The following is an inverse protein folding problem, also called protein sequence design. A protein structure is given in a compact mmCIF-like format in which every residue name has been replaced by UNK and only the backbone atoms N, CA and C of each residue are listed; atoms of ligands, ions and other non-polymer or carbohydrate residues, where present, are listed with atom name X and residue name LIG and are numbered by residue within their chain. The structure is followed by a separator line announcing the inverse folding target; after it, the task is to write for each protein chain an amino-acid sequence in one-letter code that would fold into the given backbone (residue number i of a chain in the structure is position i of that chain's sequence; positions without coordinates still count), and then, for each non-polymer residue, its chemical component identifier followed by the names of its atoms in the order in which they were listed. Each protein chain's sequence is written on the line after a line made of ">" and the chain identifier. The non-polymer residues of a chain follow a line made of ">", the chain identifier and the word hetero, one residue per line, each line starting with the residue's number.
data_IF_122234095910
#
_entry.id   IF_122234095910
#
_cell.length_a   1.000
_cell.length_b   1.000
_cell.length_c   1.000
_cell.angle_alpha   90.00
_cell.angle_beta   90.00
_cell.angle_gamma   90.00
#
_symmetry.space_group_name_H-M   'P 1'
#
loop_
_entity.id
_entity.type
_entity.pdbx_description
1 polymer ?
#
# COMPACT_ATOMS: atom_id res chain seq x y z
N UNK A 1 -12.18 -8.21 14.37
CA UNK A 1 -11.79 -8.82 15.32
C UNK A 1 -10.08 -9.71 15.20
N UNK A 2 -10.48 -10.20 14.20
CA UNK A 2 -9.21 -11.37 14.24
C UNK A 2 -8.12 -10.39 13.92
N UNK A 3 -8.22 -9.22 13.02
CA UNK A 3 -6.78 -8.17 12.66
C UNK A 3 -6.50 -8.08 13.77
N UNK A 4 -7.26 -7.28 15.07
CA UNK A 4 -6.83 -7.20 16.14
C UNK A 4 -6.00 -8.44 17.04
N UNK A 5 -6.50 -9.48 16.87
CA UNK A 5 -5.12 -10.55 17.48
C UNK A 5 -4.21 -10.83 16.55
N UNK A 6 -4.00 -9.86 15.62
CA UNK A 6 -2.39 -9.97 15.02
C UNK A 6 -1.84 -10.70 13.55
N UNK A 7 -3.27 -11.37 13.16
CA UNK A 7 -3.43 -12.04 12.21
C UNK A 7 -3.85 -10.45 10.88
N UNK A 8 -2.59 -11.38 9.69
CA UNK A 8 -1.95 -10.66 8.52
C UNK A 8 -3.74 -10.18 7.76
N UNK A 9 -3.76 -8.72 7.29
CA UNK A 9 -4.66 -8.69 6.64
C UNK A 9 -4.06 -7.52 5.32
N UNK A 10 -4.54 -7.77 4.13
CA UNK A 10 -3.81 -6.92 3.13
C UNK A 10 -5.00 -6.58 2.26
N UNK A 11 -5.17 -5.46 2.17
CA UNK A 11 -6.18 -4.51 1.16
C UNK A 11 -5.88 -3.83 -0.19
N UNK A 12 -6.08 -3.93 -1.46
CA UNK A 12 -5.60 -3.85 -2.78
C UNK A 12 -6.99 -3.49 -3.43
N UNK A 13 -6.56 -2.03 -3.56
CA UNK A 13 -7.03 -1.04 -4.15
C UNK A 13 -8.59 -0.57 -3.10
N UNK A 14 -9.52 -1.09 -3.95
CA UNK A 14 -11.04 -1.07 -2.95
C UNK A 14 -10.95 -1.61 -1.53
N UNK A 15 -10.16 -2.85 -1.59
CA UNK A 15 -9.51 -3.07 -0.28
C UNK A 15 -8.71 -2.45 0.46
N UNK A 16 -7.94 -1.58 0.44
CA UNK A 16 -7.94 -0.75 1.11
C UNK A 16 -8.63 0.54 1.48
N UNK A 17 -9.83 0.95 0.65
CA UNK A 17 -10.57 1.74 0.68
C UNK A 17 -11.74 1.18 1.93
N UNK A 18 -12.42 -0.38 2.02
CA UNK A 18 -12.83 -0.80 3.28
C UNK A 18 -11.82 -0.96 4.38
N UNK A 19 -10.71 -0.87 4.24
CA UNK A 19 -9.92 -0.89 5.51
C UNK A 19 -9.97 0.38 6.50
N UNK A 20 -9.85 1.16 5.54
CA UNK A 20 -10.23 2.64 6.08
C UNK A 20 -11.77 3.36 6.53
N UNK A 21 -12.78 2.46 5.87
CA UNK A 21 -14.03 2.97 6.18
C UNK A 21 -14.58 2.15 7.32
N UNK A 22 -13.58 1.06 7.44
CA UNK A 22 -14.05 0.27 8.92
C UNK A 22 -13.16 0.48 10.19
N UNK A 23 -12.04 1.08 9.58
CA UNK A 23 -11.33 2.05 11.02
C UNK A 23 -10.41 1.10 11.43
N UNK A 24 -10.11 0.37 10.57
CA UNK A 24 -8.54 -0.87 10.51
C UNK A 24 -7.72 0.03 9.92
N UNK A 25 -7.75 1.16 9.17
CA UNK A 25 -6.62 2.05 8.77
C UNK A 25 -7.26 3.31 8.96
N UNK A 26 -6.00 4.71 9.21
CA UNK A 26 -6.68 5.93 9.46
C UNK A 26 -6.38 6.09 7.98
N UNK A 27 -7.08 7.54 7.67
CA UNK A 27 -7.18 8.47 6.30
C UNK A 27 -8.88 7.77 5.94
N UNK A 28 -8.98 8.25 4.42
CA UNK A 28 -9.78 7.82 3.81
C UNK A 28 -9.31 8.24 2.18
N UNK A 29 -10.10 7.30 1.23
CA UNK A 29 -9.91 7.37 -0.03
C UNK A 29 -10.84 8.17 -0.92
N UNK A 30 -10.34 9.59 -1.16
CA UNK A 30 -11.26 10.45 -2.14
C UNK A 30 -11.12 9.58 -3.70
N UNK A 31 -11.71 10.77 -4.61
CA UNK A 31 -11.82 10.80 -6.29
C UNK A 31 -10.43 11.22 -6.48
N UNK A 32 -10.26 10.97 -7.60
CA UNK A 32 -9.25 11.27 -7.85
C UNK A 32 -9.00 12.77 -8.33
N UNK A 33 -7.69 13.71 -8.06
CA UNK A 33 -7.58 15.07 -7.97
C UNK A 33 -7.89 15.55 -9.39
N UNK A 34 -8.04 14.88 -10.59
CA UNK A 34 -7.97 15.05 -11.97
C UNK A 34 -9.55 14.45 -12.43
N UNK A 35 -10.11 13.53 -11.40
CA UNK A 35 -11.38 13.09 -11.61
C UNK A 35 -11.51 11.93 -12.71
N UNK A 36 -10.19 11.78 -13.23
CA UNK A 36 -10.13 10.60 -14.40
C UNK A 36 -9.78 9.33 -13.92
N UNK A 37 -10.02 8.24 -13.94
CA UNK A 37 -9.56 6.68 -13.99
C UNK A 37 -8.18 6.53 -14.25
N UNK A 38 -7.56 6.24 -13.45
CA UNK A 38 -5.43 6.18 -14.01
C UNK A 38 -5.57 4.41 -14.18
N UNK A 39 -6.05 4.48 -15.24
CA UNK A 39 -5.28 2.57 -15.32
C UNK A 39 -3.33 2.86 -16.09
N UNK A 40 -2.54 2.55 -15.87
CA UNK A 40 -1.15 2.72 -16.08
C UNK A 40 -0.18 1.87 -15.28
N UNK A 41 1.18 1.31 -15.46
CA UNK A 41 2.51 1.21 -14.96
C UNK A 41 2.81 2.36 -13.98
N UNK A 42 3.02 2.50 -12.58
CA UNK A 42 3.30 3.36 -12.07
C UNK A 42 4.20 3.02 -10.80
N UNK A 43 5.46 3.71 -10.89
CA UNK A 43 6.63 3.36 -10.27
C UNK A 43 6.23 3.88 -8.90
N UNK A 44 6.64 3.05 -7.44
CA UNK A 44 6.46 3.04 -6.43
C UNK A 44 7.94 3.37 -5.41
N UNK A 45 8.71 4.05 -4.33
CA UNK A 45 9.58 4.26 -3.64
C UNK A 45 8.92 3.28 -1.77
N UNK A 46 9.85 2.21 -1.73
CA UNK A 46 9.66 1.82 -1.03
C UNK A 46 9.98 2.01 0.23
N UNK A 47 8.97 2.76 1.53
CA UNK A 47 9.49 3.65 2.37
C UNK A 47 9.94 3.12 3.24
N UNK A 48 8.95 2.06 3.63
CA UNK A 48 9.15 1.10 4.87
C UNK A 48 10.01 -0.59 4.26
N UNK A 49 10.67 -0.70 4.90
CA UNK A 49 11.42 -2.01 4.66
C UNK A 49 11.17 -3.49 5.36
N UNK A 50 11.00 -2.78 6.23
CA UNK A 50 10.65 -3.69 7.66
C UNK A 50 9.67 -3.96 8.36
N UNK A 51 8.40 -4.52 7.06
CA UNK A 51 7.48 -4.69 7.31
C UNK A 51 6.96 -6.30 6.82
N UNK A 52 6.53 -7.05 7.44
CA UNK A 52 5.41 -8.38 7.28
C UNK A 52 5.29 -8.45 5.44
N UNK A 53 4.87 -7.20 4.99
CA UNK A 53 4.72 -7.31 4.07
C UNK A 53 5.95 -7.06 3.05
N UNK A 54 7.17 -6.63 3.01
CA UNK A 54 8.20 -5.82 2.23
C UNK A 54 9.37 -6.70 2.31
N UNK A 55 9.66 -7.37 3.26
CA UNK A 55 10.96 -8.21 4.00
C UNK A 55 11.52 -9.08 2.26
N UNK A 56 10.87 -9.41 1.21
CA UNK A 56 11.50 -9.71 0.48
C UNK A 56 12.16 -9.37 -0.84
N UNK A 57 12.06 -7.33 -0.52
CA UNK A 57 12.36 -6.85 -1.80
C UNK A 57 14.09 -6.60 -1.57
N UNK A 58 14.42 -7.14 -0.64
CA UNK A 58 15.74 -6.92 -0.28
C UNK A 58 16.84 -5.84 0.02
N UNK A 59 17.25 -4.83 -1.32
CA UNK A 59 17.66 -3.54 -1.46
C UNK A 59 17.37 -3.03 -2.60
N UNK A 60 15.83 -3.66 -3.56
CA UNK A 60 15.47 -2.72 -4.51
C UNK A 60 14.63 -1.38 -3.76
N UNK A 61 14.98 -0.29 -4.34
CA UNK A 61 14.20 0.87 -3.57
C UNK A 61 13.43 1.37 -4.55
N UNK A 62 12.92 0.70 -5.48
CA UNK A 62 11.69 1.41 -6.50
C UNK A 62 10.98 0.16 -7.39
N UNK A 63 9.79 -0.04 -6.94
CA UNK A 63 9.02 -1.58 -7.97
C UNK A 63 8.16 -1.06 -8.59
N UNK A 64 7.77 -1.41 -9.36
CA UNK A 64 6.87 -1.07 -11.18
C UNK A 64 5.35 -2.18 -10.46
N UNK A 65 4.33 -1.42 -10.13
CA UNK A 65 3.02 -2.04 -9.90
C UNK A 65 2.44 -1.75 -11.36
N UNK A 66 1.13 -1.91 -11.09
CA UNK A 66 -0.25 -1.44 -11.91
C UNK A 66 -1.20 -0.94 -11.24
N UNK A 67 -1.17 0.61 -11.41
CA UNK A 67 -2.78 1.22 -10.98
C UNK A 67 -4.10 1.19 -12.06
N UNK A 68 -4.81 1.39 -11.26
CA UNK A 68 -6.09 1.24 -11.47
C UNK A 68 -7.26 1.47 -10.74
N UNK A 69 -7.54 2.59 -10.92
CA UNK A 69 -8.87 3.65 -9.64
C UNK A 69 -9.11 4.63 -10.11
N UNK A 70 -10.02 5.35 -9.86
CA UNK A 70 -10.89 6.72 -9.82
C UNK A 70 -10.73 7.08 -8.38
N UNK A 71 -10.85 5.84 -7.12
CA UNK A 71 -11.02 6.97 -6.41
C UNK A 71 -10.48 6.06 -5.06
N UNK A 72 -8.86 6.96 -5.91
CA UNK A 72 -7.74 6.54 -5.10
C UNK A 72 -6.67 7.25 -4.30
N UNK A 73 -7.10 8.99 -3.88
CA UNK A 73 -6.78 9.53 -3.51
C UNK A 73 -6.51 9.62 -2.33
N UNK A 74 -5.19 9.44 -1.28
CA UNK A 74 -5.27 9.15 0.14
C UNK A 74 -5.76 10.72 0.98
N UNK A 75 -6.32 11.04 1.72
CA UNK A 75 -6.10 11.83 2.65
C UNK A 75 -6.68 11.68 4.05
N UNK A 76 -6.16 12.31 4.48
CA UNK A 76 -5.88 12.51 6.28
C UNK A 76 -5.76 13.81 6.31
N UNK A 77 -6.16 14.28 7.74
CA UNK A 77 -5.38 15.59 8.48
C UNK A 77 -4.51 15.36 8.81
N UNK A 78 -3.78 16.77 9.06
CA UNK A 78 -2.62 17.15 9.39
C UNK A 78 -2.05 16.23 10.44
N UNK A 79 -2.96 16.29 12.01
CA UNK A 79 -2.08 15.16 12.67
C UNK A 79 -2.03 13.59 12.52
N UNK A 80 -3.16 13.28 11.90
CA UNK A 80 -3.03 11.99 11.30
C UNK A 80 -2.04 11.40 10.32
N UNK A 81 -1.85 12.54 9.28
CA UNK A 81 -0.93 12.38 8.59
C UNK A 81 0.56 12.47 9.71
N UNK A 82 0.73 13.63 10.29
CA UNK A 82 2.13 13.55 11.25
C UNK A 82 2.04 11.91 11.98
N UNK A 83 1.19 11.33 12.35
CA UNK A 83 1.20 10.09 13.31
C UNK A 83 1.64 9.27 12.34
N UNK A 84 0.99 9.25 11.27
CA UNK A 84 1.42 8.03 10.21
C UNK A 84 2.95 7.95 9.94
N UNK A 85 3.39 9.26 9.87
CA UNK A 85 4.58 9.37 9.37
C UNK A 85 5.63 8.98 10.60
N UNK A 86 5.42 9.92 11.67
CA UNK A 86 6.22 9.63 13.07
C UNK A 86 6.29 7.96 13.06
N UNK A 87 5.30 7.37 13.15
CA UNK A 87 5.65 5.64 13.48
C UNK A 87 5.86 4.80 12.00
N UNK A 88 6.63 5.77 11.21
CA UNK A 88 6.76 4.85 9.99
C UNK A 88 5.91 4.01 9.26
N UNK A 89 4.87 4.29 9.44
CA UNK A 89 3.59 3.36 8.83
C UNK A 89 3.44 3.80 7.48
N UNK A 90 4.19 4.24 6.73
CA UNK A 90 4.04 4.77 5.20
C UNK A 90 4.90 3.56 4.59
N UNK A 91 4.23 2.79 3.76
CA UNK A 91 5.19 1.11 3.12
C UNK A 91 5.29 1.66 1.79
N UNK A 92 4.53 2.26 1.21
CA UNK A 92 4.95 2.88 -0.70
C UNK A 92 4.69 4.53 -0.34
N UNK A 93 5.30 4.88 -1.05
CA UNK A 93 5.02 6.43 -1.91
C UNK A 93 5.26 6.17 -3.49
N UNK A 94 4.19 7.14 -4.06
CA UNK A 94 4.31 7.24 -5.75
C UNK A 94 5.38 8.49 -6.02
N UNK A 95 6.30 7.31 -6.91
CA UNK A 95 7.65 8.39 -7.19
C UNK A 95 6.61 9.49 -8.48
N UNK A 96 5.74 9.45 -8.96
CA UNK A 96 5.00 10.77 -9.74
C UNK A 96 3.43 10.22 -9.13
N UNK A 97 3.12 11.02 -8.25
CA UNK A 97 1.56 11.09 -7.74
C UNK A 97 0.63 11.17 -8.80
N UNK A 98 -0.24 10.19 -9.04
CA UNK A 98 -1.09 10.32 -10.29
C UNK A 98 -2.37 10.22 -10.08
N UNK A 99 -2.83 10.45 -8.90
CA UNK A 99 -4.40 10.91 -7.87
C UNK A 99 -4.38 12.04 -6.61
N UNK A 100 -3.23 12.91 -6.62
CA UNK A 100 -3.17 13.88 -5.85
C UNK A 100 -3.21 13.59 -4.09
N UNK A 101 -2.49 11.78 -4.03
CA UNK A 101 -2.78 11.62 -2.56
C UNK A 101 -2.07 12.46 -1.72
N UNK A 102 -2.06 12.33 -0.47
CA UNK A 102 -1.22 13.23 1.13
C UNK A 102 0.06 12.61 0.61
N UNK A 103 1.02 13.56 0.92
CA UNK A 103 2.47 12.97 0.86
C UNK A 103 2.90 11.96 -0.34
N UNK A 104 2.52 12.00 -1.45
CA UNK A 104 2.30 10.77 -2.33
C UNK A 104 2.21 9.44 -1.58
N UNK A 105 1.41 9.48 -0.83
CA UNK A 105 0.72 8.01 -0.15
C UNK A 105 0.57 7.09 -0.95
N UNK A 106 1.23 5.68 -1.32
CA UNK A 106 0.58 4.69 -2.29
C UNK A 106 -0.32 3.47 -1.34
N UNK A 107 0.36 3.49 0.07
CA UNK A 107 0.17 2.51 1.19
C UNK A 107 0.60 2.50 2.17
N UNK A 108 0.06 1.96 3.35
CA UNK A 108 -0.06 2.61 5.01
C UNK A 108 -0.22 1.24 5.47
N UNK A 109 0.73 1.14 6.27
CA UNK A 109 0.21 -0.20 7.97
C UNK A 109 -0.69 0.08 8.71
N UNK A 110 -1.28 -0.48 9.73
CA UNK A 110 -1.24 -0.30 11.00
C UNK A 110 -0.12 0.09 12.22
N UNK A 111 -0.42 0.30 12.95
CA UNK A 111 0.70 0.70 14.31
C UNK A 111 1.18 -0.82 14.66
N UNK A 112 0.37 -1.78 14.69
CA UNK A 112 0.94 -2.98 14.69
C UNK A 112 1.10 -4.11 13.75
N UNK A 113 1.69 -3.35 12.47
CA UNK A 113 2.29 -3.95 11.40
C UNK A 113 1.22 -5.00 10.48
N UNK A 114 0.97 -5.57 10.70
CA UNK A 114 -0.49 -6.44 10.57
C UNK A 114 -1.33 -6.21 9.37
N UNK A 115 -1.83 -5.04 9.61
CA UNK A 115 -2.68 -4.64 8.24
C UNK A 115 -1.95 -3.84 7.17
N UNK A 116 -2.41 -4.50 6.16
CA UNK A 116 -1.87 -3.11 5.38
C UNK A 116 -3.07 -2.85 4.31
N UNK A 117 -3.24 -1.53 3.68
CA UNK A 117 -3.90 -1.23 2.58
C UNK A 117 -2.87 -0.53 1.57
N UNK A 118 -3.14 -0.64 0.45
CA UNK A 118 -2.57 0.13 -1.17
C UNK A 118 -3.12 0.27 -1.81
N UNK A 119 -3.12 1.10 -2.99
CA UNK A 119 -3.76 1.29 -4.02
C UNK A 119 -3.57 0.80 -5.34
N UNK A 120 -1.83 0.88 -5.35
CA UNK A 120 -1.57 0.13 -6.54
C UNK A 120 -1.85 -1.92 -6.57
N UNK A 121 -1.62 -2.19 -7.65
CA UNK A 121 -2.39 -3.44 -7.88
C UNK A 121 -0.73 -4.75 -7.87
N UNK A 122 -0.20 -5.33 -6.39
CA UNK A 122 0.86 -6.05 -6.58
C UNK A 122 0.27 -7.45 -7.26
N UNK A 123 -0.97 -7.54 -7.28
CA UNK A 123 -1.54 -8.98 -7.83
C UNK A 123 -1.90 -9.18 -9.44
N UNK A 124 -1.37 -7.81 -9.93
CA UNK A 124 -1.37 -7.48 -11.33
C UNK A 124 -0.22 -7.08 -11.89
N UNK A 125 1.00 -7.35 -10.82
CA UNK A 125 2.69 -7.39 -11.12
C UNK A 125 3.21 -8.78 -10.93
N UNK A 126 3.12 -8.84 -10.68
CA UNK A 126 3.74 -10.58 -10.24
C UNK A 126 4.59 -11.28 -10.93
N UNK A 127 4.40 -11.18 -12.34
CA UNK A 127 5.04 -12.14 -13.62
C UNK A 127 5.41 -11.16 -14.19
N UNK A 128 6.63 -11.50 -15.00
CA UNK A 128 7.16 -10.74 -16.19
C UNK A 128 5.97 -10.21 -17.59
N UNK A 129 5.44 -11.39 -17.90
CA UNK A 129 3.94 -11.86 -18.45
C UNK A 129 3.22 -10.53 -18.37
N UNK A 130 2.80 -9.89 -16.96
CA UNK A 130 1.89 -8.97 -17.02
C UNK A 130 2.73 -7.91 -16.72
N UNK A 131 3.67 -7.52 -17.47
CA UNK A 131 4.39 -6.05 -17.47
C UNK A 131 5.66 -5.68 -16.12
N UNK A 132 5.21 -6.15 -15.52
CA UNK A 132 6.34 -6.24 -14.09
C UNK A 132 6.26 -7.88 -13.12
N UNK A 133 7.09 -7.92 -12.62
CA UNK A 133 7.42 -9.06 -11.21
C UNK A 133 7.68 -8.60 -9.89
N UNK A 134 7.50 -7.09 -9.95
CA UNK A 134 8.13 -6.44 -8.16
C UNK A 134 6.89 -6.67 -7.30
N UNK A 135 5.53 -6.97 -7.87
CA UNK A 135 4.52 -7.39 -6.88
C UNK A 135 4.57 -8.91 -6.23
N UNK A 136 5.06 -9.40 -6.95
CA UNK A 136 5.67 -10.74 -6.35
C UNK A 136 6.12 -10.99 -4.71
N UNK A 137 7.84 -10.11 -4.90
CA UNK A 137 8.43 -10.32 -3.24
C UNK A 137 7.19 -9.83 -2.15
N UNK A 138 6.14 -8.70 -1.91
CA UNK A 138 5.27 -8.63 -1.46
C UNK A 138 4.32 -9.86 -1.02
N UNK A 139 4.16 -10.78 -2.10
CA UNK A 139 3.18 -12.07 -1.42
C UNK A 139 4.61 -13.05 -1.24
N UNK A 140 5.80 -13.42 -1.25
CA UNK A 140 6.58 -13.60 -0.50
C UNK A 140 7.03 -13.42 0.74
N UNK A 141 7.02 -12.10 1.70
CA UNK A 141 6.95 -11.47 2.48
C UNK A 141 6.08 -11.98 3.35
N UNK A 142 4.88 -11.88 2.76
CA UNK A 142 3.73 -12.20 3.56
C UNK A 142 3.82 -13.99 4.00
N UNK A 143 4.25 -15.03 3.37
CA UNK A 143 4.15 -16.31 3.00
C UNK A 143 5.37 -16.53 4.64
N UNK A 144 6.81 -15.90 4.03
CA UNK A 144 7.77 -15.74 5.03
C UNK A 144 7.30 -15.29 6.38
N UNK A 145 6.20 -14.49 6.36
CA UNK A 145 5.58 -14.08 7.68
C UNK A 145 5.27 -14.94 8.55
N UNK A 146 4.29 -15.97 7.92
CA UNK A 146 3.41 -17.11 8.18
C UNK A 146 4.60 -18.16 9.03
N UNK A 147 5.32 -18.55 8.36
CA UNK A 147 6.49 -19.34 8.79
C UNK A 147 6.65 -19.42 10.33
N UNK A 148 6.81 -17.89 10.55
CA UNK A 148 7.84 -17.40 11.52
C UNK A 148 6.29 -17.21 12.81
N UNK A 149 5.28 -17.29 12.66
CA UNK A 149 4.45 -17.26 13.63
C UNK A 149 3.81 -18.13 14.22
#
# INVERSE_FOLDING_TARGET
>A
AQAMRGVSVLGICNGFQILCESGLLPGALLRNAQLKYVCKPIALKIENRKTRFTSAYGNQQTVWMTQGNGDGNFFADADTLKTIEDNNQVVFRYVENPNGSANDIAGIVNTAGNVLGMMPHPDRAFEPALGSADGAPMFHSLVAALQVA
#
